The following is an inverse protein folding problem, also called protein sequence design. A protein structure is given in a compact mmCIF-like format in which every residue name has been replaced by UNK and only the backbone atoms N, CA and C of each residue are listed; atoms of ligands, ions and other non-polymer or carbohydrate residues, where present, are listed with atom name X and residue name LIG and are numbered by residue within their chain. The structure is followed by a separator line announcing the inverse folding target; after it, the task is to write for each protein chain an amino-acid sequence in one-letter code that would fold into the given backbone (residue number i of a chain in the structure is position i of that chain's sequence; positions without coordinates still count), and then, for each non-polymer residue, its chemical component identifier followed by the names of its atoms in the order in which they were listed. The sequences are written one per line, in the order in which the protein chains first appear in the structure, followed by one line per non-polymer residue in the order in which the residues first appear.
data_IF_772511969261
#
_entry.id   IF_772511969261
#
_cell.length_a   1.000
_cell.length_b   1.000
_cell.length_c   1.000
_cell.angle_alpha   90.00
_cell.angle_beta   90.00
_cell.angle_gamma   90.00
#
_symmetry.space_group_name_H-M   'P 1'
#
loop_
_entity.id
_entity.type
_entity.pdbx_description
1 polymer ?
#
# COMPACT_ATOMS: atom_id res chain seq x y z
N UNK A 1 1.68 7.92 23.32
CA UNK A 1 1.04 8.79 22.21
C UNK A 1 1.92 9.00 20.88
N UNK A 2 3.23 9.23 20.57
CA UNK A 2 4.08 9.58 19.90
C UNK A 2 4.37 8.16 18.35
N UNK A 3 3.82 7.16 19.40
CA UNK A 3 3.66 5.54 18.72
C UNK A 3 2.29 5.23 17.75
N UNK A 4 1.53 6.14 18.22
CA UNK A 4 0.23 6.01 17.81
C UNK A 4 0.09 7.20 16.41
N UNK A 5 0.59 8.25 17.09
CA UNK A 5 0.90 9.53 15.87
C UNK A 5 1.61 8.90 14.61
N UNK A 6 2.94 8.79 15.24
CA UNK A 6 3.72 7.60 14.16
C UNK A 6 2.89 6.68 13.11
N UNK A 7 1.85 5.99 13.66
CA UNK A 7 1.51 4.73 12.94
C UNK A 7 0.30 5.30 12.35
N UNK A 8 -0.83 6.21 12.75
CA UNK A 8 -1.67 6.94 11.83
C UNK A 8 -0.75 8.03 10.99
N UNK A 9 0.47 8.31 10.93
CA UNK A 9 1.15 8.78 9.70
C UNK A 9 1.13 8.08 8.44
N UNK A 10 1.81 7.21 9.43
CA UNK A 10 2.64 6.06 7.86
C UNK A 10 1.29 5.55 7.55
N UNK A 11 0.24 4.73 8.22
CA UNK A 11 -1.23 4.52 7.35
C UNK A 11 -2.06 5.55 6.50
N UNK A 12 -1.86 6.90 6.68
CA UNK A 12 -2.06 8.38 5.85
C UNK A 12 -1.49 7.62 4.85
N UNK A 13 -0.16 7.97 4.38
CA UNK A 13 1.05 7.85 3.47
C UNK A 13 0.41 6.50 2.76
N UNK A 14 0.11 5.33 3.47
CA UNK A 14 0.13 4.49 2.66
C UNK A 14 -1.00 4.21 1.68
N UNK A 15 -2.66 4.63 2.18
CA UNK A 15 -3.64 5.15 2.10
C UNK A 15 -3.65 6.29 0.91
N UNK A 16 -2.67 7.24 0.83
CA UNK A 16 -2.60 8.29 -0.04
C UNK A 16 -2.39 7.36 -1.55
N UNK A 17 -1.27 6.75 -1.08
CA UNK A 17 -0.18 5.88 -2.04
C UNK A 17 -1.24 4.77 -3.00
N UNK A 18 -1.83 4.17 -2.11
CA UNK A 18 -2.83 2.91 -2.63
C UNK A 18 -4.26 3.91 -3.87
N UNK A 19 -4.84 5.30 -3.60
CA UNK A 19 -5.12 6.07 -4.06
C UNK A 19 -4.87 6.33 -5.37
N UNK A 20 -3.63 6.97 -5.50
CA UNK A 20 -2.46 7.21 -5.63
C UNK A 20 -2.08 6.60 -7.18
N UNK A 21 -1.82 5.37 -6.64
CA UNK A 21 -2.13 3.67 -8.14
C UNK A 21 -2.76 3.54 -8.61
N UNK A 22 -4.44 3.42 -7.77
CA UNK A 22 -5.29 3.27 -8.27
C UNK A 22 -5.77 3.74 -9.53
N UNK A 23 -5.72 5.18 -8.87
CA UNK A 23 -6.12 6.45 -10.30
C UNK A 23 -5.22 6.57 -11.11
N UNK A 24 -3.91 6.40 -11.27
CA UNK A 24 -3.01 6.85 -12.28
C UNK A 24 -2.41 5.51 -12.85
N UNK A 25 -2.52 4.11 -11.90
CA UNK A 25 -1.65 3.27 -13.05
C UNK A 25 -3.23 2.24 -13.22
N UNK A 26 -4.15 1.63 -11.99
CA UNK A 26 -4.77 0.63 -12.08
C UNK A 26 -6.31 1.44 -13.33
N UNK A 27 -6.93 2.36 -13.40
CA UNK A 27 -7.41 2.88 -14.14
C UNK A 27 -7.05 3.49 -15.35
N UNK A 28 -5.94 3.87 -16.01
CA UNK A 28 -5.44 4.14 -16.83
C UNK A 28 -4.82 3.37 -18.19
N UNK A 29 -4.16 2.09 -17.21
CA UNK A 29 -3.71 0.50 -18.18
C UNK A 29 -4.96 -0.01 -18.72
N UNK A 30 -5.07 -0.06 -19.90
CA UNK A 30 -5.96 -1.09 -20.61
C UNK A 30 -6.48 -2.39 -19.70
N UNK A 31 -5.11 -2.94 -19.59
CA UNK A 31 -5.36 -4.34 -18.55
C UNK A 31 -5.98 -4.80 -17.36
N UNK A 32 -5.51 -3.46 -16.79
CA UNK A 32 -6.03 -3.36 -15.22
C UNK A 32 -7.21 -2.71 -14.93
N UNK A 33 -7.52 -1.82 -16.16
CA UNK A 33 -9.33 -1.32 -16.04
C UNK A 33 -9.62 -2.54 -15.93
N UNK A 34 -10.27 -3.23 -16.83
CA UNK A 34 -11.11 -4.65 -16.62
C UNK A 34 -11.11 -5.40 -15.59
N UNK A 35 -9.59 -5.23 -13.92
CA UNK A 35 -10.07 -5.64 -13.23
C UNK A 35 -9.97 -4.60 -11.92
N UNK A 36 -10.49 -3.44 -12.52
CA UNK A 36 -10.34 -2.37 -10.98
C UNK A 36 -11.16 -2.88 -9.42
N UNK A 37 -12.18 -3.47 -10.23
CA UNK A 37 -12.77 -3.58 -8.71
C UNK A 37 -12.28 -4.56 -7.90
N UNK A 38 -11.59 -5.39 -8.29
CA UNK A 38 -10.94 -6.15 -7.66
C UNK A 38 -9.71 -6.05 -7.08
N UNK A 39 -9.01 -4.77 -7.54
CA UNK A 39 -7.91 -4.13 -7.50
C UNK A 39 -7.94 -3.21 -6.17
N UNK A 40 -9.22 -3.00 -6.04
CA UNK A 40 -9.73 -2.00 -5.15
C UNK A 40 -9.92 -2.48 -3.38
N UNK A 41 -10.49 -3.67 -4.14
CA UNK A 41 -10.75 -4.56 -2.49
C UNK A 41 -9.36 -5.65 -2.30
N UNK A 42 -8.92 -5.89 -3.26
CA UNK A 42 -6.91 -5.91 -2.83
C UNK A 42 -6.57 -4.85 -1.98
N UNK A 43 -6.76 -3.61 -2.32
CA UNK A 43 -5.96 -2.30 -1.75
C UNK A 43 -6.85 -1.84 -0.54
N UNK A 44 -7.85 -2.37 -0.47
CA UNK A 44 -7.85 -1.87 0.75
C UNK A 44 -7.86 -3.27 2.26
N UNK A 45 -8.06 -4.94 1.17
CA UNK A 45 -7.87 -5.82 2.61
C UNK A 45 -6.16 -5.13 2.93
N UNK A 46 -5.17 -4.78 1.84
CA UNK A 46 -3.89 -4.92 2.19
C UNK A 46 -3.97 -3.45 3.27
N UNK A 47 -4.61 -2.40 2.95
CA UNK A 47 -4.24 -1.62 4.19
C UNK A 47 -4.99 -1.76 5.49
N UNK A 48 -5.96 -2.86 5.37
CA UNK A 48 -6.70 -3.49 6.63
C UNK A 48 -5.18 -4.14 7.29
N UNK A 49 -4.49 -4.88 6.85
CA UNK A 49 -3.78 -6.09 7.17
C UNK A 49 -2.75 -5.34 7.61
N UNK A 50 -2.41 -4.02 7.33
CA UNK A 50 -1.37 -2.62 7.38
C UNK A 50 -1.71 -2.27 9.19
N UNK A 51 -2.82 -1.80 8.63
CA UNK A 51 -3.38 -1.13 9.97
C UNK A 51 -3.07 -2.21 11.31
N UNK A 52 -3.69 -3.21 10.97
CA UNK A 52 -3.62 -4.56 11.80
C UNK A 52 -2.03 -4.69 12.55
N UNK A 53 -1.01 -4.68 11.85
CA UNK A 53 0.12 -5.11 12.19
C UNK A 53 0.88 -4.11 12.61
N UNK A 54 0.40 -2.47 12.29
CA UNK A 54 0.82 -1.53 13.05
C UNK A 54 0.45 -0.98 14.65
N UNK A 55 -0.46 -1.80 14.96
CA UNK A 55 -1.69 -1.91 15.95
C UNK A 55 -0.29 -3.22 17.18
N UNK A 56 -0.26 -4.11 16.24
CA UNK A 56 0.38 -5.37 17.27
C UNK A 56 1.95 -5.20 17.28
N UNK A 57 2.17 -4.36 16.47
CA UNK A 57 3.66 -4.31 16.70
C UNK A 57 4.39 -3.62 18.06
N UNK A 58 3.62 -3.12 18.52
CA UNK A 58 4.25 -1.68 19.81
C UNK A 58 4.80 -3.33 21.03
N UNK A 59 4.09 -4.01 20.44
CA UNK A 59 3.60 -4.96 22.26
C UNK A 59 4.78 -6.41 22.52
N UNK A 60 5.44 -6.62 21.21
CA UNK A 60 6.08 -8.15 21.13
C UNK A 60 5.36 -9.17 20.48
N UNK A 61 3.43 -8.99 20.52
CA UNK A 61 2.96 -10.06 20.24
C UNK A 61 2.84 -10.54 19.40
N UNK A 62 3.62 -10.70 18.11
CA UNK A 62 4.37 -11.30 17.27
C UNK A 62 5.08 -12.10 16.83
N UNK A 63 5.05 -13.42 16.94
CA UNK A 63 6.06 -13.99 16.81
C UNK A 63 6.88 -13.51 15.44
N UNK A 64 8.20 -13.98 15.30
CA UNK A 64 9.54 -13.34 14.31
C UNK A 64 8.56 -13.82 12.86
N UNK A 65 8.06 -14.80 12.71
CA UNK A 65 7.84 -15.29 11.13
C UNK A 65 6.27 -14.39 10.92
N UNK A 66 5.19 -14.67 12.12
CA UNK A 66 4.38 -13.17 11.83
C UNK A 66 4.77 -12.01 11.29
N UNK A 67 5.69 -11.54 12.24
CA UNK A 67 6.59 -10.28 11.88
C UNK A 67 6.37 -10.13 10.59
N UNK A 68 7.57 -10.84 10.12
CA UNK A 68 7.86 -10.70 8.88
C UNK A 68 6.51 -10.51 7.47
N UNK A 69 6.02 -11.75 7.77
CA UNK A 69 5.00 -12.19 6.91
C UNK A 69 3.82 -10.63 6.42
N UNK A 70 3.87 -9.80 7.96
CA UNK A 70 3.00 -8.99 7.84
C UNK A 70 3.54 -7.51 7.25
N UNK A 71 5.12 -7.39 7.23
CA UNK A 71 5.50 -6.57 7.13
C UNK A 71 5.84 -6.54 5.89
N UNK A 72 5.91 -8.13 5.24
CA UNK A 72 6.11 -7.98 3.65
C UNK A 72 4.53 -7.96 2.88
N UNK A 73 3.50 -7.37 3.71
CA UNK A 73 2.53 -7.16 3.15
C UNK A 73 2.87 -5.79 2.47
N UNK A 74 3.54 -4.62 2.97
CA UNK A 74 3.82 -3.13 2.55
C UNK A 74 4.40 -3.48 1.07
N UNK A 75 5.49 -4.66 0.83
CA UNK A 75 6.00 -4.35 -0.76
C UNK A 75 5.01 -4.06 -1.97
N UNK A 76 4.00 -5.07 -1.74
CA UNK A 76 3.03 -4.73 -3.18
C UNK A 76 2.86 -3.23 -3.15
N UNK A 77 3.00 -2.44 -2.14
CA UNK A 77 2.02 -1.45 -2.60
C UNK A 77 3.39 -0.45 -2.77
N UNK A 78 4.22 -0.48 -2.23
CA UNK A 78 5.70 -0.05 -2.71
C UNK A 78 5.98 -0.04 -4.18
N UNK A 79 6.13 -1.34 -4.51
CA UNK A 79 6.45 -1.52 -5.65
C UNK A 79 5.17 -1.35 -6.87
N UNK A 80 4.11 -1.25 -6.70
CA UNK A 80 3.05 -0.68 -7.75
C UNK A 80 3.31 1.08 -7.80
N UNK A 81 3.70 1.43 -6.13
CA UNK A 81 4.27 3.41 -6.33
C UNK A 81 4.81 3.61 -6.92
N UNK A 82 5.96 3.21 -7.00
CA UNK A 82 7.27 2.88 -7.91
C UNK A 82 7.24 2.77 -9.12
N UNK A 83 6.14 1.97 -9.41
CA UNK A 83 5.94 0.95 -11.16
C UNK A 83 5.03 2.58 -11.76
N UNK A 84 4.19 3.15 -11.02
CA UNK A 84 3.12 4.22 -11.21
C UNK A 84 4.01 5.60 -11.31
N UNK A 85 5.03 6.18 -10.15
CA UNK A 85 5.61 7.06 -10.66
C UNK A 85 6.64 6.98 -11.77
N UNK A 86 7.45 5.74 -11.90
CA UNK A 86 8.52 5.92 -13.07
C UNK A 86 7.92 5.64 -14.21
N UNK A 87 5.98 5.34 -14.74
CA UNK A 87 5.43 5.89 -15.90
C UNK A 87 5.05 6.84 -16.03
N UNK A 88 4.71 8.17 -14.78
CA UNK A 88 4.39 9.19 -14.81
C UNK A 88 5.60 10.14 -15.07
N UNK A 89 6.87 9.53 -14.56
CA UNK A 89 7.92 10.22 -15.41
C UNK A 89 8.15 9.76 -17.15
N UNK A 90 8.18 8.94 -17.57
CA UNK A 90 7.88 8.61 -18.55
C UNK A 90 6.71 9.13 -19.32
N UNK A 91 6.31 9.57 -18.94
CA UNK A 91 4.99 10.31 -19.54
C UNK A 91 5.37 12.15 -19.75
N UNK A 92 6.32 12.64 -18.71
CA UNK A 92 7.06 13.79 -18.52
C UNK A 92 7.86 13.94 -19.70
N UNK A 93 8.95 13.14 -19.67
CA UNK A 93 9.44 13.10 -20.50
C UNK A 93 9.84 13.06 -22.22
N UNK A 94 8.63 11.84 -22.63
CA UNK A 94 7.82 11.60 -23.23
C UNK A 94 6.91 12.90 -24.34
#
# INVERSE_FOLDING_TARGET
MIFLIFSFIVLLIFGLANVYIYKRLIKKITLFKYFYKIFVFIFIVLFLAQAVFLIFRRDEYLSDTWYEILAMLYAPTYCLFFMTLAWDFIKLIL
#
